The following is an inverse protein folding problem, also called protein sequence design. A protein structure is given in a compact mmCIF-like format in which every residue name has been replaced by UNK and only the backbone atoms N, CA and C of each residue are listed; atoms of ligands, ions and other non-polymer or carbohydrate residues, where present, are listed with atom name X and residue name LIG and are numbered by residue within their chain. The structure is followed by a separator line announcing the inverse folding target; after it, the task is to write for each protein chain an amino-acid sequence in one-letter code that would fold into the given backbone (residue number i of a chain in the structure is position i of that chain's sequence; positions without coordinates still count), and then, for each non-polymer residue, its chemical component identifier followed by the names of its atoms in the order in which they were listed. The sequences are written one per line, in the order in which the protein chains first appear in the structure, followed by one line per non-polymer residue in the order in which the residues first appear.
data_IF_962808695334
#
_entry.id   IF_962808695334
#
_cell.length_a   1.000
_cell.length_b   1.000
_cell.length_c   1.000
_cell.angle_alpha   90.00
_cell.angle_beta   90.00
_cell.angle_gamma   90.00
#
_symmetry.space_group_name_H-M   'P 1'
#
loop_
_entity.id
_entity.type
_entity.pdbx_description
1 polymer ?
#
# COMPACT_ATOMS: atom_id res chain seq x y z
N UNK A 1 -24.48 -9.68 24.57
CA UNK A 1 -24.33 -9.03 23.29
C UNK A 1 -22.80 -9.04 23.35
N UNK A 2 -21.72 -8.72 23.78
CA UNK A 2 -20.04 -9.05 23.75
C UNK A 2 -19.61 -10.89 23.59
N UNK A 3 -20.61 -11.03 24.75
CA UNK A 3 -19.86 -12.72 25.02
C UNK A 3 -20.71 -13.53 23.83
N UNK A 4 -21.99 -13.36 23.54
CA UNK A 4 -22.63 -13.53 22.54
C UNK A 4 -21.93 -13.20 20.90
N UNK A 5 -21.87 -12.43 20.81
CA UNK A 5 -20.44 -12.35 19.45
C UNK A 5 -19.53 -13.11 19.28
N UNK A 6 -18.91 -13.62 20.23
CA UNK A 6 -17.51 -14.11 20.67
C UNK A 6 -18.14 -15.91 20.41
N UNK A 7 -19.06 -16.15 21.15
CA UNK A 7 -19.64 -17.35 21.00
C UNK A 7 -20.07 -17.69 19.87
N UNK A 8 -20.47 -16.74 18.81
CA UNK A 8 -20.97 -17.19 17.09
C UNK A 8 -19.83 -16.79 16.32
N UNK A 9 -18.64 -16.32 17.06
CA UNK A 9 -17.61 -16.18 16.05
C UNK A 9 -16.84 -17.69 16.20
N UNK A 10 -16.19 -17.82 17.62
CA UNK A 10 -15.54 -19.14 17.55
C UNK A 10 -16.45 -20.37 17.68
N UNK A 11 -18.26 -20.47 16.95
CA UNK A 11 -18.54 -21.49 16.44
C UNK A 11 -18.53 -21.54 14.87
N UNK A 12 -18.08 -20.59 14.01
CA UNK A 12 -17.84 -20.32 13.21
C UNK A 12 -16.57 -20.66 12.59
N UNK A 13 -15.39 -20.57 13.67
CA UNK A 13 -14.07 -21.20 13.42
C UNK A 13 -13.75 -22.85 13.04
N UNK A 14 -13.90 -23.07 11.99
CA UNK A 14 -13.53 -24.78 11.95
C UNK A 14 -12.11 -24.16 11.28
N UNK A 15 -11.72 -25.58 11.69
CA UNK A 15 -10.62 -26.42 11.47
C UNK A 15 -10.03 -26.39 9.75
N UNK A 16 -8.46 -26.00 9.70
CA UNK A 16 -8.17 -25.71 8.08
C UNK A 16 -8.67 -24.92 7.12
N UNK A 17 -9.69 -24.09 8.02
CA UNK A 17 -10.56 -23.21 7.42
C UNK A 17 -10.12 -21.83 8.02
N UNK A 18 -9.74 -20.91 7.32
CA UNK A 18 -9.91 -19.69 7.70
C UNK A 18 -11.28 -18.45 7.48
N UNK A 19 -11.32 -18.23 9.00
CA UNK A 19 -12.74 -17.77 9.17
C UNK A 19 -12.33 -16.08 9.01
N UNK A 20 -13.51 -14.89 8.13
CA UNK A 20 -13.14 -13.56 7.66
C UNK A 20 -13.83 -13.15 8.75
N UNK A 21 -13.32 -11.53 9.27
CA UNK A 21 -14.56 -11.28 9.98
C UNK A 21 -14.32 -9.93 9.03
N UNK A 22 -15.20 -8.99 8.82
CA UNK A 22 -14.63 -8.19 7.73
C UNK A 22 -15.90 -7.00 8.79
N UNK A 23 -15.09 -5.51 8.50
CA UNK A 23 -16.18 -4.56 8.94
C UNK A 23 -15.23 -3.35 8.43
N UNK A 24 -16.50 -2.35 8.74
CA UNK A 24 -16.06 -0.99 8.23
C UNK A 24 -15.24 -0.20 9.45
N UNK A 25 -14.04 0.34 9.52
CA UNK A 25 -13.44 0.68 10.19
C UNK A 25 -13.36 -0.15 11.45
N UNK A 26 -12.37 -1.32 11.32
CA UNK A 26 -13.23 -3.00 12.19
C UNK A 26 -12.26 -2.35 13.71
N UNK A 27 -11.11 -1.53 13.61
CA UNK A 27 -10.35 -1.17 14.66
C UNK A 27 -11.58 -0.74 16.12
N UNK A 28 -12.56 0.03 15.77
CA UNK A 28 -13.30 0.23 16.68
C UNK A 28 -14.28 -0.63 16.90
N UNK A 29 -14.99 -1.22 16.14
CA UNK A 29 -15.61 -2.58 16.65
C UNK A 29 -14.72 -3.53 17.54
N UNK A 30 -13.69 -3.65 17.03
CA UNK A 30 -13.21 -5.12 17.49
C UNK A 30 -12.70 -4.22 18.85
N UNK A 31 -12.51 -3.18 19.30
CA UNK A 31 -11.72 -2.28 20.64
C UNK A 31 -13.22 -2.59 21.62
N UNK A 32 -14.22 -2.16 20.73
CA UNK A 32 -15.44 -2.25 21.90
C UNK A 32 -15.79 -3.58 22.38
N UNK A 33 -15.72 -4.95 21.38
CA UNK A 33 -16.31 -6.23 21.45
C UNK A 33 -14.78 -6.51 22.43
N UNK A 34 -13.86 -5.39 23.02
CA UNK A 34 -13.00 -6.37 23.56
C UNK A 34 -12.18 -7.57 23.10
N UNK A 35 -11.46 -7.31 21.70
CA UNK A 35 -11.07 -8.56 20.88
C UNK A 35 -10.16 -9.21 21.37
N UNK A 36 -8.89 -8.42 21.90
CA UNK A 36 -7.77 -8.84 22.72
C UNK A 36 -7.93 -10.08 23.58
N UNK A 37 -8.57 -9.49 24.39
CA UNK A 37 -9.09 -9.86 25.76
C UNK A 37 -9.78 -11.39 25.49
N UNK A 38 -11.10 -11.24 24.81
CA UNK A 38 -11.84 -12.30 23.98
C UNK A 38 -10.97 -13.47 23.32
N UNK A 39 -9.68 -13.68 22.14
CA UNK A 39 -8.99 -13.60 21.82
C UNK A 39 -7.94 -14.90 23.15
N UNK A 40 -7.88 -13.66 23.78
CA UNK A 40 -6.70 -14.47 24.47
C UNK A 40 -7.21 -15.12 25.73
N UNK A 41 -8.49 -15.18 26.15
CA UNK A 41 -9.12 -16.06 27.07
C UNK A 41 -9.24 -17.62 26.00
N UNK A 42 -9.99 -17.41 24.86
CA UNK A 42 -9.71 -18.14 24.27
C UNK A 42 -8.73 -19.17 23.57
N UNK A 43 -7.44 -18.66 23.85
CA UNK A 43 -6.22 -19.41 23.84
C UNK A 43 -5.37 -18.73 22.32
N UNK A 44 -6.42 -18.26 21.79
CA UNK A 44 -5.72 -17.60 19.86
C UNK A 44 -4.71 -16.95 20.60
N UNK A 45 -3.17 -17.26 19.70
CA UNK A 45 -2.32 -16.61 19.01
C UNK A 45 -1.84 -15.24 18.13
N UNK A 46 -1.43 -13.95 18.19
CA UNK A 46 -0.78 -13.80 17.47
C UNK A 46 -0.06 -14.33 16.02
N UNK A 47 -0.52 -13.56 14.56
CA UNK A 47 0.25 -14.14 13.55
C UNK A 47 0.91 -13.02 12.55
N UNK A 48 -0.28 -12.08 12.54
CA UNK A 48 0.12 -10.88 12.01
C UNK A 48 -1.06 -9.68 12.81
N UNK A 49 -0.25 -8.76 12.62
CA UNK A 49 -1.41 -6.85 13.06
C UNK A 49 -0.25 -6.11 12.12
N UNK A 50 -1.22 -5.41 11.33
CA UNK A 50 -1.18 -4.09 10.99
C UNK A 50 -2.17 -3.18 11.24
N UNK A 51 -1.85 -2.19 11.35
CA UNK A 51 -2.80 -0.99 11.38
C UNK A 51 -2.52 0.76 11.21
N UNK A 52 -3.30 1.30 10.14
CA UNK A 52 -2.65 2.63 9.71
C UNK A 52 -3.41 3.50 10.04
N UNK A 53 -4.97 3.11 10.23
CA UNK A 53 -6.36 3.83 10.92
C UNK A 53 -7.27 3.55 9.32
N UNK A 54 -5.99 3.50 8.47
CA UNK A 54 -7.69 2.91 6.83
C UNK A 54 -7.44 1.91 6.57
N UNK A 55 -6.28 1.06 7.27
CA UNK A 55 -6.22 -0.51 6.66
C UNK A 55 -6.02 -1.41 8.17
N UNK A 56 -6.39 -2.40 8.68
CA UNK A 56 -6.63 -3.22 9.64
C UNK A 56 -6.68 -4.44 9.11
N UNK A 57 -5.68 -5.41 9.27
CA UNK A 57 -5.48 -6.96 9.72
C UNK A 57 -4.95 -7.58 10.73
N UNK A 58 -5.99 -8.34 11.55
CA UNK A 58 -5.93 -8.85 12.67
C UNK A 58 -5.84 -10.63 11.88
N UNK A 59 -4.55 -11.04 12.34
CA UNK A 59 -4.55 -12.17 12.29
C UNK A 59 -4.45 -13.50 13.11
N UNK A 60 -5.15 -14.21 13.86
CA UNK A 60 -4.70 -15.13 15.13
C UNK A 60 -5.12 -16.53 14.66
N UNK A 61 -4.45 -16.99 15.49
CA UNK A 61 -4.55 -18.83 15.30
C UNK A 61 -4.62 -19.63 16.81
N UNK A 62 -5.30 -20.46 16.87
CA UNK A 62 -4.76 -21.63 17.64
C UNK A 62 -5.50 -23.12 17.20
N UNK A 63 -4.06 -23.50 17.24
CA UNK A 63 -4.18 -24.99 16.18
C UNK A 63 -3.83 -24.75 14.89
N UNK A 64 -4.85 -25.11 14.73
CA UNK A 64 -5.41 -25.93 13.10
C UNK A 64 -6.66 -24.53 12.52
N UNK A 65 -7.17 -23.60 13.34
CA UNK A 65 -7.99 -22.81 13.59
C UNK A 65 -7.64 -21.87 13.17
N UNK A 66 -7.85 -20.41 12.39
CA UNK A 66 -7.45 -19.32 12.03
C UNK A 66 -8.55 -18.50 12.24
N UNK A 67 -8.37 -17.14 12.42
CA UNK A 67 -9.31 -15.80 12.11
C UNK A 67 -8.50 -14.82 11.54
N UNK A 68 -9.08 -14.31 10.78
CA UNK A 68 -8.31 -13.07 10.69
C UNK A 68 -9.55 -11.93 10.24
N UNK A 69 -9.18 -10.83 11.02
CA UNK A 69 -9.97 -9.81 10.96
C UNK A 69 -10.24 -8.52 10.02
N UNK A 70 -10.72 -7.98 9.26
CA UNK A 70 -10.01 -7.45 8.08
C UNK A 70 -10.75 -5.94 7.70
N UNK A 71 -10.37 -4.67 7.88
CA UNK A 71 -10.96 -3.74 7.46
C UNK A 71 -11.46 -3.76 6.43
N UNK A 72 -12.90 -3.02 5.62
CA UNK A 72 -13.33 -3.22 4.27
C UNK A 72 -12.72 -2.28 3.98
N UNK A 73 -12.42 -0.92 4.45
CA UNK A 73 -11.32 0.19 4.11
C UNK A 73 -10.00 -0.07 3.31
N UNK A 74 -9.55 -1.47 3.42
CA UNK A 74 -8.19 -2.26 2.74
C UNK A 74 -8.50 -2.08 1.06
N UNK A 75 -9.88 -2.00 1.01
CA UNK A 75 -10.07 -1.95 -0.56
C UNK A 75 -11.28 -0.79 -0.80
N UNK A 76 -11.99 -0.75 0.00
CA UNK A 76 -12.61 0.51 -0.47
C UNK A 76 -12.67 2.02 0.55
N UNK A 77 -11.49 2.57 0.49
CA UNK A 77 -11.07 3.99 1.53
C UNK A 77 -12.36 4.85 0.70
N UNK A 78 -13.77 4.51 1.56
CA UNK A 78 -14.72 5.50 1.40
C UNK A 78 -15.64 5.29 2.61
N UNK A 79 -16.73 5.97 3.33
CA UNK A 79 -17.76 5.82 3.72
C UNK A 79 -18.48 4.48 3.48
N UNK A 80 -19.53 4.14 4.33
CA UNK A 80 -20.47 3.38 3.69
C UNK A 80 -21.84 3.81 3.44
N UNK A 81 -22.17 5.08 3.32
CA UNK A 81 -23.06 5.79 3.44
C UNK A 81 -22.64 6.09 1.64
N UNK A 82 -21.55 6.84 1.06
CA UNK A 82 -21.07 6.49 -0.16
C UNK A 82 -21.39 5.29 -0.89
N UNK A 83 -21.25 4.05 -0.34
CA UNK A 83 -20.96 3.15 -0.64
C UNK A 83 -22.40 2.20 -1.41
N UNK A 84 -23.38 2.67 -0.09
CA UNK A 84 -24.36 2.57 -0.75
C UNK A 84 -25.07 3.19 -1.41
N UNK A 85 -24.73 4.75 -1.83
CA UNK A 85 -25.58 5.76 -2.60
C UNK A 85 -24.95 4.89 -4.12
N UNK A 86 -23.30 4.18 -4.15
CA UNK A 86 -22.86 3.64 -5.28
C UNK A 86 -23.42 2.29 -6.00
N UNK A 87 -24.09 1.75 -4.50
CA UNK A 87 -24.85 0.22 -4.89
C UNK A 87 -26.60 0.44 -5.38
N UNK A 88 -26.74 1.72 -5.31
CA UNK A 88 -28.36 2.02 -4.65
C UNK A 88 -29.16 1.75 -3.72
N UNK A 89 -28.06 1.46 -2.61
CA UNK A 89 -28.71 0.70 -1.15
C UNK A 89 -28.44 1.96 -0.21
N UNK A 90 -29.47 3.04 -0.10
CA UNK A 90 -28.67 4.07 0.68
C UNK A 90 -29.14 3.89 2.06
N UNK A 91 -27.88 4.43 2.55
CA UNK A 91 -27.69 4.00 4.25
C UNK A 91 -28.82 4.49 5.03
N UNK A 92 -29.39 3.98 5.67
CA UNK A 92 -30.76 4.41 6.64
C UNK A 92 -30.01 5.66 7.69
N UNK A 93 -30.74 6.56 7.97
CA UNK A 93 -30.42 7.34 8.96
C UNK A 93 -30.91 6.76 10.71
N UNK A 94 -30.43 7.19 11.76
CA UNK A 94 -30.70 6.61 13.14
C UNK A 94 -30.50 7.72 14.02
N UNK A 95 -31.49 8.27 14.96
CA UNK A 95 -31.50 8.60 15.95
C UNK A 95 -30.74 7.74 17.26
N UNK A 96 -29.67 7.70 17.57
CA UNK A 96 -29.20 6.86 18.64
C UNK A 96 -29.82 7.01 19.91
N UNK A 97 -30.45 8.29 20.29
CA UNK A 97 -30.56 8.87 21.48
C UNK A 97 -31.84 8.41 21.86
N UNK A 98 -32.57 8.29 20.47
CA UNK A 98 -34.06 7.66 20.77
C UNK A 98 -34.90 6.30 20.03
N UNK A 99 -34.05 5.76 19.24
CA UNK A 99 -34.45 4.96 18.66
C UNK A 99 -34.76 3.37 19.30
N UNK A 100 -35.43 2.30 18.99
CA UNK A 100 -36.17 0.91 19.65
C UNK A 100 -34.49 0.11 18.84
N UNK A 101 -34.97 -1.16 20.15
CA UNK A 101 -33.68 -2.11 19.62
C UNK A 101 -34.17 -2.57 18.02
N UNK A 102 -35.19 -2.40 18.05
CA UNK A 102 -36.02 -3.10 16.42
C UNK A 102 -35.54 -2.10 15.08
N UNK A 103 -35.62 -0.82 15.63
CA UNK A 103 -35.03 -0.19 14.38
C UNK A 103 -33.67 0.40 14.06
N UNK A 104 -32.78 -0.24 15.48
CA UNK A 104 -31.51 -0.27 15.88
C UNK A 104 -30.87 -1.62 14.65
N UNK A 105 -31.59 -2.72 14.92
CA UNK A 105 -31.74 -4.44 14.20
C UNK A 105 -31.54 -3.72 12.76
N UNK A 106 -32.89 -3.28 12.74
CA UNK A 106 -33.19 -2.99 10.90
C UNK A 106 -31.67 -2.10 10.08
N UNK A 107 -31.80 -0.86 11.35
CA UNK A 107 -30.47 -0.13 10.82
C UNK A 107 -29.07 -0.78 10.39
N UNK A 108 -28.58 -1.69 11.26
CA UNK A 108 -27.69 -2.63 11.68
C UNK A 108 -27.15 -3.09 10.48
N UNK A 109 -28.38 -4.25 10.14
CA UNK A 109 -28.61 -4.64 9.35
C UNK A 109 -28.51 -4.32 7.37
N UNK A 110 -29.09 -3.00 7.80
CA UNK A 110 -28.99 -2.40 5.96
C UNK A 110 -27.26 -1.87 6.38
N UNK A 111 -26.42 -1.27 6.96
CA UNK A 111 -24.99 -1.26 7.07
C UNK A 111 -24.57 -2.40 6.53
N UNK A 112 -24.38 -3.62 6.94
CA UNK A 112 -24.01 -4.89 6.51
C UNK A 112 -24.63 -5.32 5.33
N UNK A 113 -25.81 -5.44 5.59
CA UNK A 113 -25.98 -5.30 4.01
C UNK A 113 -25.13 -4.84 2.14
N UNK A 114 -25.66 -3.19 2.89
CA UNK A 114 -24.29 -2.68 1.61
C UNK A 114 -23.09 -3.05 1.89
N UNK A 115 -22.31 -3.56 2.86
CA UNK A 115 -20.86 -4.15 2.83
C UNK A 115 -20.93 -5.34 2.32
N UNK A 116 -21.78 -6.50 2.63
CA UNK A 116 -21.79 -7.26 1.62
C UNK A 116 -22.06 -7.90 0.96
N UNK A 117 -22.73 -6.66 0.20
CA UNK A 117 -23.00 -6.47 -1.29
C UNK A 117 -21.79 -5.91 -2.29
N UNK A 118 -21.69 -4.75 -1.78
CA UNK A 118 -20.06 -4.52 -1.97
C UNK A 118 -18.93 -5.57 -2.56
N UNK A 119 -18.48 -6.32 -1.34
CA UNK A 119 -17.86 -7.53 -1.33
C UNK A 119 -18.43 -8.60 -2.63
N UNK A 120 -19.76 -8.75 -2.39
CA UNK A 120 -20.09 -9.77 -3.57
C UNK A 120 -19.83 -9.24 -4.63
N UNK A 121 -20.44 -8.34 -5.39
CA UNK A 121 -19.72 -7.28 -6.93
C UNK A 121 -18.03 -7.60 -6.96
N UNK A 122 -17.50 -7.72 -5.93
CA UNK A 122 -16.14 -7.69 -6.21
C UNK A 122 -15.76 -8.62 -6.35
N UNK A 123 -16.08 -9.64 -5.47
CA UNK A 123 -15.27 -10.91 -5.85
C UNK A 123 -16.02 -11.44 -6.69
N UNK A 124 -17.26 -11.50 -7.72
CA UNK A 124 -17.64 -11.43 -9.18
C UNK A 124 -17.10 -11.34 -9.52
N UNK A 125 -16.76 -9.44 -9.83
CA UNK A 125 -15.36 -8.62 -10.81
C UNK A 125 -14.41 -9.84 -10.76
N UNK A 126 -13.81 -10.09 -9.85
CA UNK A 126 -12.28 -11.05 -9.68
C UNK A 126 -12.92 -11.87 -10.40
N UNK A 127 -13.39 -12.88 -9.62
CA UNK A 127 -13.73 -14.82 -10.71
C UNK A 127 -13.98 -14.35 -11.80
N UNK A 128 -15.32 -14.04 -12.37
CA UNK A 128 -16.14 -13.73 -13.40
C UNK A 128 -14.97 -13.00 -14.53
N UNK A 129 -13.74 -12.24 -14.61
CA UNK A 129 -13.29 -11.98 -15.15
C UNK A 129 -11.81 -12.11 -15.22
N UNK A 130 -11.34 -13.73 -14.61
CA UNK A 130 -10.29 -14.16 -14.40
C UNK A 130 -9.09 -13.52 -13.83
N UNK A 131 -9.35 -12.26 -13.02
CA UNK A 131 -8.31 -11.12 -12.42
C UNK A 131 -7.33 -11.54 -11.27
N UNK A 132 -8.11 -12.45 -10.10
CA UNK A 132 -7.36 -13.02 -9.24
C UNK A 132 -8.57 -13.45 -8.22
N UNK A 133 -7.92 -14.33 -7.13
CA UNK A 133 -8.51 -14.50 -5.63
C UNK A 133 -8.51 -12.83 -5.19
N UNK A 134 -9.37 -12.82 -3.90
CA UNK A 134 -9.92 -11.63 -3.07
C UNK A 134 -8.48 -12.01 -2.20
N UNK A 135 -7.51 -11.22 -1.87
CA UNK A 135 -6.48 -10.73 -0.92
C UNK A 135 -6.55 -9.96 0.24
N UNK A 136 -6.16 -9.56 1.29
CA UNK A 136 -6.20 -8.47 2.24
C UNK A 136 -6.31 -7.34 2.10
N UNK A 137 -6.20 -6.68 0.88
CA UNK A 137 -5.82 -5.53 0.13
C UNK A 137 -6.17 -5.49 -0.85
N UNK A 138 -6.69 -4.58 -1.52
CA UNK A 138 -6.94 -3.94 -3.11
C UNK A 138 -5.23 -3.86 -3.27
N UNK A 139 -4.43 -3.68 -2.77
CA UNK A 139 -3.29 -3.68 -3.37
C UNK A 139 -2.24 -5.03 -3.38
N UNK A 140 -2.78 -6.20 -2.38
CA UNK A 140 -2.28 -7.37 -2.60
C UNK A 140 -3.01 -8.22 -3.56
N UNK A 141 -4.40 -7.70 -3.80
CA UNK A 141 -5.02 -8.38 -4.78
C UNK A 141 -4.91 -8.12 -6.17
N UNK A 142 -3.97 -6.47 -6.52
CA UNK A 142 -3.82 -6.51 -7.39
C UNK A 142 -1.76 -7.25 -7.93
N UNK A 143 -1.44 -7.41 -6.50
CA UNK A 143 0.14 -8.03 -6.93
C UNK A 143 -0.41 -9.44 -7.32
N UNK A 144 -1.22 -10.68 -6.40
CA UNK A 144 -2.18 -11.73 -7.00
C UNK A 144 -2.72 -11.54 -8.11
N UNK A 145 -2.93 -10.87 -8.66
CA UNK A 145 -3.47 -10.82 -10.19
C UNK A 145 -2.27 -10.60 -11.20
N UNK A 146 -1.60 -9.69 -10.49
CA UNK A 146 0.29 -9.83 -11.61
C UNK A 146 0.51 -10.92 -11.53
N UNK A 147 0.82 -11.67 -10.17
CA UNK A 147 1.44 -12.94 -10.23
C UNK A 147 0.88 -14.23 -11.27
N UNK A 148 -0.63 -13.92 -11.03
CA UNK A 148 -1.62 -15.25 -11.80
C UNK A 148 -1.42 -15.21 -13.23
N UNK A 149 -1.07 -14.04 -13.80
CA UNK A 149 -1.10 -14.27 -15.41
C UNK A 149 0.09 -13.01 -15.76
N UNK A 150 0.74 -12.48 -15.44
CA UNK A 150 1.13 -10.91 -15.99
C UNK A 150 2.96 -11.47 -15.47
N UNK A 151 2.83 -11.87 -14.42
CA UNK A 151 4.53 -12.80 -14.35
C UNK A 151 5.19 -12.99 -15.85
N UNK A 152 5.92 -12.61 -16.40
CA UNK A 152 6.16 -13.74 -17.99
C UNK A 152 7.58 -13.57 -17.85
N UNK A 153 8.42 -12.83 -16.83
CA UNK A 153 9.57 -12.91 -16.80
C UNK A 153 10.35 -12.86 -15.78
N UNK A 154 11.33 -13.69 -15.19
CA UNK A 154 12.06 -13.88 -13.69
C UNK A 154 12.42 -12.58 -13.38
N UNK A 155 12.19 -12.45 -11.86
CA UNK A 155 12.46 -11.23 -10.99
C UNK A 155 13.42 -11.75 -9.76
N UNK A 156 14.62 -11.46 -9.70
CA UNK A 156 15.71 -11.91 -8.94
C UNK A 156 16.21 -10.86 -8.00
N UNK A 157 15.85 -11.64 -6.61
CA UNK A 157 15.93 -10.92 -5.16
C UNK A 157 17.72 -11.00 -5.03
N UNK A 158 18.31 -9.87 -4.39
CA UNK A 158 19.33 -10.20 -4.04
C UNK A 158 19.86 -9.67 -2.36
N UNK A 159 20.56 -10.09 -1.81
CA UNK A 159 21.17 -9.54 -0.65
C UNK A 159 21.95 -8.46 -0.04
N UNK A 160 22.48 -7.92 -1.26
CA UNK A 160 23.84 -6.76 -1.17
C UNK A 160 22.99 -5.32 -0.63
N UNK A 161 23.97 -5.34 0.66
CA UNK A 161 23.28 -4.43 1.62
C UNK A 161 23.21 -2.66 1.05
N UNK A 162 24.38 -2.62 0.16
CA UNK A 162 25.14 -1.38 -0.06
C UNK A 162 24.31 -1.03 -1.32
N UNK A 163 23.35 -1.86 -2.30
CA UNK A 163 22.60 -1.76 -3.50
C UNK A 163 21.43 -1.44 -2.95
N UNK A 164 20.98 -1.62 -1.83
CA UNK A 164 19.93 -1.96 -0.89
C UNK A 164 19.41 -0.88 -0.42
N UNK A 165 21.00 0.04 0.26
CA UNK A 165 20.57 1.43 0.71
C UNK A 165 20.45 2.48 -0.48
N UNK A 166 21.23 1.84 -1.96
CA UNK A 166 20.56 2.80 -2.86
C UNK A 166 19.53 2.93 -3.58
N UNK A 167 19.24 1.88 -3.41
CA UNK A 167 17.56 1.28 -3.65
C UNK A 167 16.56 2.39 -3.11
N UNK A 168 16.34 2.26 -1.87
CA UNK A 168 15.74 2.78 -0.56
C UNK A 168 16.03 4.42 -0.93
N UNK A 169 17.42 4.66 -0.63
CA UNK A 169 17.72 6.50 -0.77
C UNK A 169 17.29 7.19 -2.31
N UNK A 170 16.96 6.12 -3.45
CA UNK A 170 16.56 6.79 -4.65
C UNK A 170 14.93 6.48 -4.69
N UNK A 171 14.21 5.77 -3.94
CA UNK A 171 12.60 6.19 -3.95
C UNK A 171 12.28 6.79 -3.16
N UNK A 172 11.84 7.68 -3.88
CA UNK A 172 10.96 9.25 -3.52
C UNK A 172 9.38 8.93 -4.02
N UNK A 173 8.72 10.02 -3.64
CA UNK A 173 7.28 10.44 -3.37
C UNK A 173 7.09 11.46 -4.92
N UNK A 174 6.15 11.45 -5.25
CA UNK A 174 5.59 12.45 -6.08
C UNK A 174 5.54 14.28 -5.79
N UNK A 175 6.24 14.84 -6.98
CA UNK A 175 6.47 16.46 -6.73
C UNK A 175 5.20 17.18 -6.22
N UNK A 176 5.34 17.62 -4.91
CA UNK A 176 4.37 18.43 -4.14
C UNK A 176 4.83 19.60 -3.52
N UNK A 177 4.76 20.82 -4.37
CA UNK A 177 5.23 21.81 -3.46
C UNK A 177 4.38 23.26 -4.29
N UNK A 178 4.55 24.28 -3.87
CA UNK A 178 3.82 25.82 -4.05
C UNK A 178 4.82 26.10 -5.42
N UNK A 179 4.29 26.26 -6.19
CA UNK A 179 4.84 26.92 -7.85
C UNK A 179 4.77 28.04 -7.80
N UNK A 180 3.75 29.00 -6.75
CA UNK A 180 3.15 30.14 -6.54
C UNK A 180 2.81 30.44 -5.06
N UNK A 181 3.10 31.39 -4.53
CA UNK A 181 2.57 32.25 -3.16
C UNK A 181 2.14 33.50 -3.53
N UNK A 182 1.04 33.90 -2.77
CA UNK A 182 0.33 35.32 -3.49
C UNK A 182 -0.93 35.16 -3.83
N UNK A 183 -1.63 36.32 -4.03
CA UNK A 183 -2.88 35.83 -5.00
C UNK A 183 -2.92 36.02 -6.23
N UNK A 184 -3.51 35.36 -6.83
CA UNK A 184 -3.48 35.25 -8.10
C UNK A 184 -4.36 36.18 -8.87
N UNK A 185 -4.24 37.01 -10.07
CA UNK A 185 -5.17 37.82 -10.60
C UNK A 185 -6.59 37.22 -11.22
N UNK A 186 -7.67 38.02 -11.45
CA UNK A 186 -8.97 37.67 -11.62
C UNK A 186 -8.84 36.93 -13.07
N UNK A 187 -8.10 36.24 -13.30
CA UNK A 187 -8.02 35.51 -14.81
C UNK A 187 -8.48 34.13 -14.55
N UNK A 188 -8.75 33.42 -16.16
CA UNK A 188 -9.22 32.10 -15.77
C UNK A 188 -7.89 31.11 -15.86
N UNK A 189 -8.24 29.84 -14.75
CA UNK A 189 -6.99 29.34 -14.46
C UNK A 189 -7.11 27.71 -15.30
N UNK A 190 -6.51 26.73 -15.66
CA UNK A 190 -6.26 25.43 -15.85
C UNK A 190 -6.11 24.67 -14.75
N UNK A 191 -6.59 23.52 -14.60
CA UNK A 191 -6.58 22.19 -14.24
C UNK A 191 -6.10 21.13 -14.75
N UNK A 192 -5.27 20.54 -15.13
CA UNK A 192 -4.72 19.90 -15.99
C UNK A 192 -3.94 18.36 -15.65
N UNK A 193 -4.61 16.90 -15.52
CA UNK A 193 -4.15 15.95 -14.90
C UNK A 193 -3.80 14.57 -15.91
N UNK A 194 -2.87 13.96 -15.61
CA UNK A 194 -2.00 13.09 -16.37
C UNK A 194 -3.42 11.73 -16.19
N UNK A 195 -3.76 10.88 -17.21
CA UNK A 195 -4.63 9.82 -16.83
C UNK A 195 -3.57 8.54 -16.97
N UNK A 196 -3.62 8.15 -15.41
CA UNK A 196 -3.46 7.37 -15.06
C UNK A 196 -1.90 7.08 -14.78
N UNK A 197 -1.15 7.94 -14.67
CA UNK A 197 0.61 8.28 -15.12
C UNK A 197 1.06 7.63 -14.43
N UNK A 198 1.09 6.54 -13.10
CA UNK A 198 1.92 5.53 -12.58
C UNK A 198 1.69 4.10 -13.75
N UNK A 199 0.36 3.80 -14.20
CA UNK A 199 0.26 2.77 -15.22
C UNK A 199 0.71 3.05 -16.45
N UNK A 200 1.03 4.51 -16.77
CA UNK A 200 1.07 5.01 -18.29
C UNK A 200 2.63 4.27 -18.21
N UNK A 201 3.74 5.66 -17.23
CA UNK A 201 5.15 4.96 -16.37
C UNK A 201 5.08 3.30 -16.82
N UNK A 202 4.69 2.77 -15.61
CA UNK A 202 4.68 0.73 -16.08
C UNK A 202 4.24 0.25 -17.14
N UNK A 203 3.58 0.63 -17.97
CA UNK A 203 3.34 0.23 -19.62
C UNK A 203 4.67 0.04 -19.96
N UNK A 204 4.86 1.41 -20.19
CA UNK A 204 5.49 2.15 -21.37
C UNK A 204 7.67 1.99 -21.13
N UNK A 205 7.42 1.49 -20.23
CA UNK A 205 9.67 1.40 -19.47
C UNK A 205 9.74 0.39 -18.89
N UNK A 206 10.63 0.16 -18.83
CA UNK A 206 12.04 -0.97 -18.64
C UNK A 206 11.91 -1.03 -16.84
N UNK A 207 12.07 -1.96 -16.46
CA UNK A 207 12.19 -1.64 -15.00
C UNK A 207 14.07 -3.22 -14.22
N UNK A 208 14.36 -2.71 -13.57
CA UNK A 208 15.32 -3.74 -12.69
C UNK A 208 14.64 -5.06 -12.83
N UNK A 209 15.21 -5.99 -12.90
CA UNK A 209 15.12 -7.36 -12.86
C UNK A 209 15.67 -8.06 -12.35
N UNK A 210 17.34 -8.12 -12.33
CA UNK A 210 18.43 -8.93 -11.88
C UNK A 210 19.39 -7.94 -11.32
N UNK A 211 19.90 -7.93 -10.25
CA UNK A 211 21.46 -7.44 -9.80
C UNK A 211 22.37 -7.86 -10.65
N UNK A 212 22.92 -7.47 -11.54
CA UNK A 212 23.96 -7.49 -11.81
C UNK A 212 25.76 -7.51 -11.28
N UNK A 213 25.98 -6.01 -10.53
CA UNK A 213 27.34 -5.74 -9.93
C UNK A 213 26.95 -4.21 -9.47
N UNK A 214 27.98 -4.22 -8.70
CA UNK A 214 28.27 -2.59 -7.90
C UNK A 214 30.07 -2.22 -7.84
N UNK A 215 30.02 -1.49 -9.28
CA UNK A 215 31.37 -1.13 -9.43
C UNK A 215 31.73 -0.64 -8.84
N UNK A 216 33.14 -0.98 -8.46
CA UNK A 216 34.17 -0.48 -7.10
C UNK A 216 34.10 1.39 -7.60
N UNK A 217 34.30 2.04 -8.91
CA UNK A 217 34.79 3.23 -9.38
C UNK A 217 33.89 2.93 -10.96
N UNK A 218 33.04 4.34 -11.08
CA UNK A 218 32.72 4.61 -12.17
C UNK A 218 32.62 6.12 -12.53
N UNK A 219 33.21 6.11 -14.09
CA UNK A 219 33.45 7.68 -14.55
C UNK A 219 31.58 7.91 -15.21
N UNK A 220 32.06 9.10 -15.42
CA UNK A 220 30.90 9.23 -16.54
C UNK A 220 30.61 8.20 -17.85
N UNK A 221 31.75 8.61 -18.27
CA UNK A 221 31.90 7.70 -20.09
C UNK A 221 31.09 5.99 -19.19
N UNK A 222 31.70 5.71 -18.41
CA UNK A 222 31.28 4.63 -17.82
C UNK A 222 29.24 4.49 -17.65
N UNK A 223 29.04 5.11 -16.87
CA UNK A 223 27.77 5.10 -16.31
C UNK A 223 27.02 5.90 -17.59
N UNK A 224 27.10 6.37 -18.59
CA UNK A 224 26.49 6.64 -19.75
C UNK A 224 26.48 5.03 -20.85
N UNK A 225 27.28 4.31 -20.64
CA UNK A 225 27.50 3.29 -21.18
C UNK A 225 26.25 2.31 -20.66
N UNK A 226 26.53 2.15 -19.57
CA UNK A 226 25.42 0.85 -18.73
C UNK A 226 24.02 1.56 -18.93
N UNK A 227 23.78 3.19 -19.14
CA UNK A 227 22.14 3.62 -19.29
C UNK A 227 21.82 3.47 -20.50
N UNK A 228 22.67 3.03 -21.61
CA UNK A 228 21.90 2.27 -23.14
C UNK A 228 21.21 1.10 -22.84
N UNK A 229 21.89 0.19 -21.96
CA UNK A 229 20.70 -1.06 -21.68
C UNK A 229 20.67 -1.68 -20.69
N UNK A 230 21.33 -1.04 -19.31
CA UNK A 230 20.50 -1.41 -18.16
C UNK A 230 20.02 -0.81 -17.52
N UNK A 231 19.75 -1.15 -15.85
CA UNK A 231 18.65 -0.11 -15.44
C UNK A 231 20.19 0.38 -14.64
N UNK A 232 20.35 1.50 -13.85
CA UNK A 232 20.91 2.14 -13.04
C UNK A 232 20.57 2.64 -11.97
N UNK A 233 21.07 2.81 -10.59
CA UNK A 233 21.01 3.51 -9.58
C UNK A 233 22.03 4.39 -9.22
N UNK A 234 22.44 5.56 -9.20
CA UNK A 234 23.63 6.30 -8.76
C UNK A 234 23.43 7.34 -7.71
N UNK A 235 24.76 7.33 -6.68
CA UNK A 235 24.69 8.41 -5.54
C UNK A 235 25.39 9.28 -6.53
N UNK A 236 25.21 10.63 -6.56
CA UNK A 236 26.00 11.35 -7.81
C UNK A 236 26.18 13.04 -6.97
N UNK A 237 26.93 13.97 -7.37
CA UNK A 237 27.08 15.22 -6.92
C UNK A 237 26.97 16.03 -8.25
N UNK A 238 25.01 16.49 -8.49
CA UNK A 238 25.11 17.23 -9.39
C UNK A 238 25.12 18.91 -9.34
N UNK A 239 25.27 19.41 -9.82
CA UNK A 239 25.32 21.10 -10.35
C UNK A 239 23.53 21.28 -11.44
N UNK A 240 23.20 21.86 -11.13
CA UNK A 240 22.00 22.41 -11.82
C UNK A 240 21.22 23.60 -11.10
N UNK A 241 20.62 24.11 -12.27
CA UNK A 241 19.50 25.32 -12.36
C UNK A 241 18.68 24.94 -12.13
N UNK A 242 18.42 23.97 -12.33
CA UNK A 242 16.24 23.21 -12.85
C UNK A 242 15.74 22.71 -11.38
N UNK A 243 14.93 22.75 -10.60
CA UNK A 243 14.71 22.29 -9.72
C UNK A 243 13.52 20.71 -10.25
N UNK A 244 14.68 19.72 -10.82
CA UNK A 244 14.15 18.60 -11.75
C UNK A 244 14.51 17.37 -10.89
N UNK A 245 15.33 17.47 -9.93
CA UNK A 245 15.36 15.98 -9.11
C UNK A 245 15.41 16.51 -7.41
N UNK A 246 14.35 15.41 -6.94
CA UNK A 246 13.78 15.52 -5.88
C UNK A 246 15.17 14.68 -5.36
N UNK A 247 14.88 15.20 -3.95
CA UNK A 247 15.60 15.27 -2.68
C UNK A 247 15.13 15.20 -1.36
N UNK A 248 15.31 13.79 -0.69
CA UNK A 248 14.58 13.48 0.39
C UNK A 248 15.30 14.12 1.58
N UNK A 249 14.73 14.98 2.71
CA UNK A 249 15.28 15.24 3.88
C UNK A 249 14.00 15.26 4.38
N UNK A 250 13.30 16.17 5.84
CA UNK A 250 12.08 16.27 6.31
C UNK A 250 11.00 16.44 5.36
N UNK A 251 10.98 16.39 4.24
CA UNK A 251 10.13 16.85 3.23
C UNK A 251 11.02 16.34 1.85
N UNK A 252 10.29 16.21 0.72
CA UNK A 252 10.78 15.86 -0.14
C UNK A 252 11.02 17.28 -1.40
N UNK A 253 12.23 17.72 -1.42
CA UNK A 253 12.76 19.13 -1.72
C UNK A 253 13.27 19.18 -3.65
N UNK A 254 13.23 20.00 -4.31
CA UNK A 254 13.72 20.18 -5.76
C UNK A 254 14.79 21.25 -5.82
N UNK A 255 15.71 21.00 -5.19
CA UNK A 255 16.82 21.94 -4.74
C UNK A 255 17.69 22.50 -6.13
N UNK A 256 18.20 23.94 -7.06
CA UNK A 256 19.40 24.32 -7.36
C UNK A 256 20.13 24.07 -6.86
N UNK A 257 21.50 24.24 -7.45
CA UNK A 257 22.81 24.42 -7.01
C UNK A 257 23.32 23.07 -7.05
N UNK A 258 24.29 23.29 -5.94
CA UNK A 258 25.33 22.40 -6.16
C UNK A 258 25.05 21.18 -5.14
N UNK A 259 24.56 19.96 -4.97
CA UNK A 259 24.13 18.84 -4.28
C UNK A 259 24.31 17.46 -4.03
N UNK A 260 24.16 16.51 -3.15
CA UNK A 260 24.64 15.02 -3.26
C UNK A 260 22.97 14.50 -3.42
N UNK A 261 22.41 13.47 -4.50
CA UNK A 261 21.52 12.63 -3.94
C UNK A 261 21.58 11.51 -4.91
N UNK A 262 20.99 10.52 -4.43
CA UNK A 262 20.67 9.65 -4.92
C UNK A 262 19.56 9.08 -6.38
N UNK A 263 20.13 8.67 -7.54
CA UNK A 263 18.76 9.25 -8.98
C UNK A 263 19.10 7.94 -9.29
N UNK A 264 17.92 7.58 -10.13
CA UNK A 264 17.38 5.83 -10.77
C UNK A 264 17.43 6.29 -12.48
N UNK A 265 17.48 5.66 -12.87
CA UNK A 265 17.95 5.44 -15.15
C UNK A 265 17.36 6.64 -15.62
N UNK A 266 15.79 6.81 -15.53
CA UNK A 266 15.38 7.94 -16.24
C UNK A 266 15.85 9.79 -15.36
N UNK A 267 16.61 9.77 -14.10
CA UNK A 267 16.89 11.50 -13.71
C UNK A 267 18.49 11.14 -14.30
N UNK A 268 18.83 9.83 -14.18
CA UNK A 268 20.41 9.98 -14.23
C UNK A 268 20.83 10.42 -15.82
N UNK A 269 19.25 9.55 -16.62
CA UNK A 269 19.94 10.22 -18.32
C UNK A 269 19.63 11.23 -18.41
N UNK A 270 18.19 12.33 -17.59
CA UNK A 270 18.33 13.69 -17.55
C UNK A 270 19.70 14.42 -17.33
N UNK A 271 19.96 13.80 -16.37
CA UNK A 271 21.24 14.61 -15.52
C UNK A 271 23.00 14.44 -16.59
N UNK A 272 22.78 13.18 -17.34
CA UNK A 272 23.64 13.48 -18.04
C UNK A 272 23.65 14.45 -19.78
N UNK A 273 22.40 14.25 -19.95
CA UNK A 273 21.86 14.69 -21.20
C UNK A 273 22.34 16.58 -20.95
N UNK A 274 22.27 17.20 -20.05
CA UNK A 274 22.08 18.38 -19.80
C UNK A 274 23.75 18.53 -18.39
N UNK A 275 24.35 17.58 -18.74
CA UNK A 275 25.80 18.03 -18.21
C UNK A 275 25.84 18.31 -16.62
N UNK A 276 24.28 17.86 -16.36
CA UNK A 276 24.46 18.26 -14.52
C UNK A 276 25.15 17.32 -13.54
N UNK A 277 25.75 16.11 -13.77
CA UNK A 277 26.49 15.12 -12.75
C UNK A 277 28.12 15.22 -13.27
N UNK A 278 28.51 16.24 -11.82
CA UNK A 278 29.45 16.52 -11.55
C UNK A 278 30.56 15.20 -11.12
N UNK A 279 29.93 14.69 -10.49
CA UNK A 279 30.69 13.62 -9.70
C UNK A 279 29.80 12.37 -9.32
N UNK A 280 30.57 10.80 -9.93
CA UNK A 280 29.72 9.36 -9.38
C UNK A 280 29.91 8.53 -8.03
N UNK A 281 29.41 8.87 -7.03
CA UNK A 281 30.02 7.96 -5.95
C UNK A 281 29.99 6.88 -5.98
N UNK A 282 29.13 6.13 -6.51
CA UNK A 282 28.71 5.26 -6.33
C UNK A 282 27.56 4.35 -7.36
N UNK A 283 27.82 3.55 -7.90
CA UNK A 283 26.70 2.78 -9.00
C UNK A 283 26.22 1.61 -8.99
N UNK A 284 24.95 1.00 -8.76
CA UNK A 284 24.59 -0.19 -9.17
C UNK A 284 23.70 -0.66 -9.92
N UNK A 285 24.51 -1.60 -10.69
CA UNK A 285 23.67 -1.95 -12.17
C UNK A 285 22.84 -3.05 -11.98
N UNK A 286 21.51 -2.95 -12.77
CA UNK A 286 20.45 -4.37 -13.08
C UNK A 286 20.11 -4.76 -14.27
N UNK A 287 20.09 -5.72 -14.65
CA UNK A 287 19.44 -6.53 -16.01
C UNK A 287 18.30 -5.62 -15.89
N UNK A 288 17.21 -5.44 -17.01
CA UNK A 288 16.01 -4.97 -16.91
C UNK A 288 14.83 -5.39 -17.96
N UNK A 289 13.70 -5.25 -17.74
CA UNK A 289 12.62 -5.93 -18.82
C UNK A 289 11.06 -5.17 -18.19
N UNK A 290 10.43 -4.89 -20.25
CA UNK A 290 8.94 -4.56 -19.43
C UNK A 290 8.01 -5.16 -18.90
N UNK A 291 8.04 -5.48 -17.18
CA UNK A 291 7.51 -6.54 -15.91
C UNK A 291 6.03 -5.65 -15.81
N UNK A 292 5.47 -4.78 -16.71
CA UNK A 292 4.10 -4.34 -16.13
C UNK A 292 3.50 -4.72 -17.55
N UNK A 293 3.80 -4.31 -18.68
CA UNK A 293 3.06 -3.71 -19.68
C UNK A 293 1.62 -4.63 -20.16
N UNK A 294 2.17 -6.09 -20.05
CA UNK A 294 0.19 -6.93 -20.21
C UNK A 294 -0.06 -6.78 -18.99
N UNK A 295 0.31 -6.55 -18.19
CA UNK A 295 -0.67 -6.10 -16.45
C UNK A 295 -1.48 -4.89 -17.25
N UNK A 296 -1.07 -4.16 -17.43
CA UNK A 296 -1.49 -2.52 -17.37
C UNK A 296 -2.46 -2.73 -18.56
N UNK A 297 -1.81 -3.02 -19.59
CA UNK A 297 -2.97 -3.39 -21.39
C UNK A 297 -4.20 -3.83 -20.54
N UNK A 298 -3.66 -5.21 -20.09
CA UNK A 298 -5.18 -5.77 -19.59
C UNK A 298 -6.17 -5.59 -18.95
N UNK A 299 -5.86 -4.77 -17.72
CA UNK A 299 -6.75 -4.16 -17.07
C UNK A 299 -7.01 -2.94 -17.34
N UNK A 300 -5.94 -2.01 -18.02
CA UNK A 300 -6.98 -0.50 -18.56
C UNK A 300 -7.86 -1.39 -20.19
N UNK A 301 -7.79 -1.87 -21.06
CA UNK A 301 -8.72 -2.35 -21.58
C UNK A 301 -10.22 -2.66 -20.94
N UNK A 302 -10.23 -3.58 -20.27
CA UNK A 302 -11.42 -3.59 -19.10
C UNK A 302 -12.05 -3.03 -18.42
N UNK A 303 -10.83 -1.76 -17.94
CA UNK A 303 -11.35 -0.54 -18.11
C UNK A 303 -12.69 0.09 -18.49
N UNK A 304 -11.54 0.30 -19.78
CA UNK A 304 -12.53 0.71 -20.72
C UNK A 304 -13.35 0.07 -21.48
N UNK A 305 -13.60 -1.15 -21.37
CA UNK A 305 -14.50 -1.87 -21.76
C UNK A 305 -15.90 -1.60 -21.10
N UNK A 306 -15.49 -1.81 -19.53
CA UNK A 306 -16.76 -1.37 -18.67
C UNK A 306 -17.18 0.14 -18.12
N UNK A 307 -15.98 0.98 -18.84
CA UNK A 307 -16.77 2.41 -19.19
C UNK A 307 -17.62 2.78 -20.03
N UNK A 308 -17.40 1.94 -21.48
CA UNK A 308 -18.21 1.87 -22.78
C UNK A 308 -19.60 1.72 -22.63
N UNK A 309 -19.63 0.56 -21.62
CA UNK A 309 -20.84 -0.31 -21.39
C UNK A 309 -20.97 0.05 -20.21
N UNK A 310 -21.10 1.68 -19.27
CA UNK A 310 -21.78 2.38 -18.55
C UNK A 310 -21.78 1.94 -17.04
N UNK A 311 -21.02 0.63 -16.86
CA UNK A 311 -20.72 0.08 -15.59
C UNK A 311 -19.78 0.29 -14.65
N UNK A 312 -19.75 1.73 -14.06
CA UNK A 312 -19.15 2.79 -13.08
C UNK A 312 -18.38 1.69 -12.60
N UNK A 313 -19.04 0.72 -11.46
CA UNK A 313 -18.50 0.43 -10.24
C UNK A 313 -17.25 -0.92 -10.62
N UNK A 314 -17.07 -1.14 -11.84
CA UNK A 314 -16.45 -2.03 -12.28
C UNK A 314 -15.59 -1.23 -13.36
N UNK A 315 -15.49 -0.17 -13.64
CA UNK A 315 -14.13 0.53 -13.76
C UNK A 315 -13.60 1.28 -12.91
N UNK A 316 -14.20 1.49 -11.56
CA UNK A 316 -12.95 1.98 -10.55
C UNK A 316 -12.56 1.12 -9.88
N UNK A 317 -12.86 -0.14 -10.04
CA UNK A 317 -12.41 -1.62 -9.37
C UNK A 317 -10.66 -1.56 -10.61
N UNK A 318 -10.71 -1.62 -11.28
CA UNK A 318 -10.05 -1.67 -12.75
C UNK A 318 -8.75 -0.62 -12.28
N UNK A 319 -9.49 0.90 -12.38
CA UNK A 319 -8.69 2.12 -11.31
C UNK A 319 -7.97 1.30 -10.30
N UNK A 320 -8.72 0.84 -9.98
CA UNK A 320 -8.45 0.60 -8.24
C UNK A 320 -7.06 -0.32 -8.18
N UNK A 321 -7.15 -1.72 -9.09
CA UNK A 321 -5.96 -2.38 -8.83
C UNK A 321 -5.03 -1.69 -9.89
N UNK A 322 -4.93 -1.22 -11.26
CA UNK A 322 -3.89 -0.74 -11.92
C UNK A 322 -2.93 0.60 -11.22
N UNK A 323 -3.46 0.96 -10.13
CA UNK A 323 -2.88 2.38 -9.21
C UNK A 323 -2.04 1.56 -7.95
N UNK A 324 -2.81 0.32 -7.65
CA UNK A 324 -2.12 -0.22 -6.60
C UNK A 324 -0.96 -1.02 -6.45
N UNK A 325 -0.94 -1.61 -7.91
CA UNK A 325 0.14 -2.89 -8.26
C UNK A 325 1.54 -1.82 -7.80
N UNK A 326 1.70 -1.08 -8.15
CA UNK A 326 3.44 0.03 -7.91
C UNK A 326 3.56 0.14 -6.62
N UNK A 327 2.94 0.41 -5.82
CA UNK A 327 2.87 0.46 -4.13
C UNK A 327 3.29 -0.79 -4.02
N UNK A 328 3.06 -1.88 -4.27
CA UNK A 328 4.06 -3.16 -3.64
C UNK A 328 5.03 -3.39 -3.93
N UNK A 329 5.88 -2.57 -4.77
CA UNK A 329 7.07 -3.00 -5.12
C UNK A 329 8.06 -2.06 -4.26
N UNK A 330 7.15 -1.24 -4.08
CA UNK A 330 7.79 -0.14 -3.04
C UNK A 330 7.69 -0.58 -1.50
N UNK A 331 6.64 -1.72 -1.15
CA UNK A 331 6.86 -1.95 0.18
C UNK A 331 7.95 -2.15 0.91
N UNK A 332 7.68 -1.36 1.78
CA UNK A 332 8.65 -1.85 3.59
C UNK A 332 8.12 -2.98 4.00
N UNK A 333 8.56 -4.15 5.04
CA UNK A 333 8.20 -4.28 6.17
C UNK A 333 8.49 -4.17 6.96
N UNK A 334 7.41 -3.55 8.27
CA UNK A 334 7.90 -3.14 9.51
C UNK A 334 8.10 -4.54 10.39
N UNK A 335 9.21 -4.45 10.90
CA UNK A 335 9.92 -5.84 11.63
C UNK A 335 9.15 -5.72 12.82
N UNK A 336 7.99 -6.25 13.42
CA UNK A 336 8.15 -6.30 14.97
C UNK A 336 8.75 -7.37 15.57
N UNK A 337 9.72 -7.19 16.15
CA UNK A 337 10.28 -8.10 16.92
C UNK A 337 9.62 -8.17 18.15
N UNK A 338 9.33 -9.86 18.81
CA UNK A 338 8.69 -10.15 19.67
C UNK A 338 9.80 -10.02 21.00
N UNK A 339 10.09 -9.24 22.02
CA UNK A 339 11.19 -8.90 22.92
C UNK A 339 10.45 -9.76 24.25
N UNK A 340 9.39 -9.88 24.72
CA UNK A 340 8.72 -10.63 25.86
C UNK A 340 7.79 -11.57 25.90
N UNK A 341 7.27 -12.14 27.02
CA UNK A 341 5.86 -12.42 27.57
C UNK A 341 5.74 -11.53 28.52
N UNK A 342 4.31 -10.61 28.92
CA UNK A 342 3.44 -9.84 29.39
C UNK A 342 2.08 -10.48 29.83
N UNK A 343 1.74 -11.42 30.23
CA UNK A 343 0.38 -11.96 30.93
C UNK A 343 -0.28 -10.59 31.28
N UNK A 344 0.31 -10.16 32.45
CA UNK A 344 -0.34 -9.19 32.80
C UNK A 344 -0.31 -8.08 33.01
N UNK A 345 -0.04 -7.67 31.60
CA UNK A 345 -0.30 -6.04 31.30
C UNK A 345 -1.23 -6.33 30.45
N UNK A 346 -2.08 -5.06 30.32
CA UNK A 346 -2.85 -4.57 28.95
C UNK A 346 -2.54 -4.52 27.96
N UNK A 347 -3.38 -5.00 26.96
CA UNK A 347 -2.97 -4.37 25.83
C UNK A 347 -2.88 -2.90 24.90
N UNK A 348 -2.23 -2.33 24.91
CA UNK A 348 -1.95 -1.32 24.21
C UNK A 348 -0.39 -1.20 23.38
N UNK A 349 -0.74 0.35 23.16
CA UNK A 349 0.92 0.42 21.98
C UNK A 349 1.34 1.82 22.57
N UNK A 350 2.88 1.81 23.11
CA UNK A 350 3.47 3.28 23.97
C UNK A 350 4.40 3.46 23.13
N UNK A 351 4.61 4.91 22.88
CA UNK A 351 6.00 5.68 22.68
C UNK A 351 6.64 6.03 23.57
N UNK A 352 7.48 5.06 23.66
CA UNK A 352 9.31 5.25 24.25
C UNK A 352 10.06 6.56 23.87
N UNK A 353 10.56 7.75 24.54
CA UNK A 353 11.04 7.98 24.41
C UNK A 353 12.01 8.70 25.73
N UNK A 354 13.56 7.93 24.61
CA UNK A 354 14.98 7.48 25.35
C UNK A 354 15.56 8.78 25.34
N UNK A 355 15.99 9.62 26.70
CA UNK A 355 16.79 10.76 26.65
C UNK A 355 17.79 11.11 26.11
N UNK A 356 18.81 10.18 25.25
CA UNK A 356 20.13 9.94 25.41
C UNK A 356 20.25 10.01 24.13
N UNK A 357 19.32 8.94 23.04
CA UNK A 357 19.15 8.72 21.76
C UNK A 357 18.72 9.19 20.63
N UNK A 358 17.80 10.27 21.24
CA UNK A 358 17.26 11.12 20.25
C UNK A 358 16.79 9.50 19.65
N UNK A 359 16.24 8.72 19.60
CA UNK A 359 15.31 7.70 19.01
C UNK A 359 13.95 7.30 20.01
N UNK A 360 12.90 7.77 18.97
CA UNK A 360 11.68 7.34 19.17
C UNK A 360 11.40 5.48 19.26
N UNK A 361 11.29 5.14 20.27
CA UNK A 361 10.78 3.30 20.22
C UNK A 361 9.49 3.52 20.17
N UNK A 362 8.79 2.19 19.91
CA UNK A 362 7.50 2.00 19.64
C UNK A 362 7.71 0.43 20.49
N UNK A 363 6.72 0.12 21.61
CA UNK A 363 6.18 -0.96 22.29
C UNK A 363 4.89 -1.21 21.71
N UNK A 364 4.59 -2.69 21.57
CA UNK A 364 2.43 -3.38 21.48
C UNK A 364 2.93 -3.93 22.40
N UNK A 365 1.72 -3.98 23.11
CA UNK A 365 1.44 -4.89 24.31
C UNK A 365 0.59 -5.63 23.65
N UNK A 366 0.37 -6.64 23.40
CA UNK A 366 -0.78 -7.79 22.59
C UNK A 366 -1.03 -9.53 22.93
N UNK A 367 -1.83 -9.86 23.06
CA UNK A 367 -2.36 -11.12 23.49
C UNK A 367 -1.14 -11.85 24.82
N UNK A 368 -1.08 -11.18 25.74
CA UNK A 368 0.19 -11.03 26.71
C UNK A 368 1.57 -10.84 26.64
N UNK A 369 1.90 -11.12 25.09
CA UNK A 369 3.44 -10.62 24.59
C UNK A 369 3.62 -9.22 24.49
N UNK A 370 5.05 -8.36 24.26
CA UNK A 370 5.80 -7.35 24.00
C UNK A 370 6.30 -7.57 22.67
N UNK A 371 6.00 -6.58 21.85
CA UNK A 371 6.77 -6.20 20.40
C UNK A 371 7.64 -5.03 20.14
N UNK A 372 8.68 -5.12 19.65
CA UNK A 372 9.36 -3.55 19.40
C UNK A 372 9.17 -3.29 17.79
#
# INVERSE_FOLDING_TARGET
KIDTFWDFIFAHCQPKQRLWVIARNIVFDFTILRGWENLRKAGYKLKFFHNNGVTCIVNVRKGNKSIVFLDSMNWFPESIAKTGERLGIPKMDIDFDTCTEQELIVYCRNDVLIDYTNFKEFIRFLVGNNISRLCYTRASTAMAAYMLRHYHTPIFIHNNAEAIELERASYKGGRCECFYIGEKNYGTYYVLDVNSLYPFVMRNNRYPVKYSKMPKKTTLHRLEIYLRSKAVIAKVLIETDEPVYAVKRERTLFPIGVFETTLCTPELKYALEHGHIKEVYSCVIYEQANIFKSYVDTIYTLRQDFKSAGVAVYENLCKYLMNSLYGKWGQKAENWVKIGNCPDEPDREELLFTYESNKVMRLRYLLGEVFE
#
